data_IF_299079469632
#
_entry.id   IF_299079469632
#
_cell.length_a   1.000
_cell.length_b   1.000
_cell.length_c   1.000
_cell.angle_alpha   90.00
_cell.angle_beta   90.00
_cell.angle_gamma   90.00
#
_symmetry.space_group_name_H-M   'P 1'
#
loop_
_entity.id
_entity.type
_entity.pdbx_description
1 polymer ?
#
# COMPACT_ATOMS: atom_id res chain seq x y z
N UNK A 1 -6.25 -5.02 -72.71
CA UNK A 1 -5.58 -3.93 -72.15
C UNK A 1 -6.36 -3.42 -70.90
N UNK A 2 -6.36 -4.12 -69.36
CA UNK A 2 -7.01 -4.03 -68.17
C UNK A 2 -5.89 -3.73 -67.41
N UNK A 3 -5.56 -2.42 -66.99
CA UNK A 3 -5.03 -1.98 -65.92
C UNK A 3 -5.76 -1.86 -64.36
N UNK A 4 -5.58 -2.85 -63.48
CA UNK A 4 -6.30 -2.71 -62.56
C UNK A 4 -4.95 -1.65 -61.33
N UNK A 5 -5.63 -0.77 -60.94
CA UNK A 5 -5.24 0.30 -60.29
C UNK A 5 -4.89 -0.48 -58.60
N UNK A 6 -4.42 -0.64 -58.34
CA UNK A 6 -3.79 -1.56 -56.99
C UNK A 6 -4.52 -0.60 -55.87
N UNK A 7 -5.64 -0.64 -54.98
CA UNK A 7 -6.26 -0.11 -54.00
C UNK A 7 -4.59 -0.04 -53.19
N UNK A 8 -4.55 0.94 -52.53
CA UNK A 8 -3.53 1.59 -51.63
C UNK A 8 -3.25 0.72 -50.42
N UNK A 9 -2.33 0.29 -50.07
CA UNK A 9 -2.20 -0.97 -49.28
C UNK A 9 -2.32 -0.34 -47.23
N UNK A 10 -3.31 -0.22 -47.06
CA UNK A 10 -3.37 0.67 -45.49
C UNK A 10 -3.43 -0.38 -44.91
N UNK A 11 -2.21 0.04 -44.21
CA UNK A 11 -1.69 -0.92 -42.63
C UNK A 11 -2.16 -0.18 -41.70
N UNK A 12 -3.38 -0.99 -40.71
CA UNK A 12 -3.95 -0.87 -39.67
C UNK A 12 -2.78 -0.03 -38.28
N UNK A 13 -2.98 1.19 -37.54
CA UNK A 13 -1.97 1.31 -36.96
C UNK A 13 -1.86 3.20 -37.03
N UNK A 14 -2.18 3.24 -38.51
CA UNK A 14 -1.61 5.19 -38.54
C UNK A 14 -3.19 6.21 -38.19
N UNK A 15 -2.70 7.05 -37.34
CA UNK A 15 -3.88 7.95 -36.71
C UNK A 15 -4.77 8.55 -38.15
N UNK A 16 -6.00 8.33 -38.18
CA UNK A 16 -7.15 8.37 -39.05
C UNK A 16 -7.47 9.73 -39.36
N UNK A 17 -7.42 10.55 -37.95
CA UNK A 17 -8.05 11.65 -37.91
C UNK A 17 -7.52 12.90 -38.26
N UNK A 18 -7.92 13.38 -39.65
CA UNK A 18 -6.90 14.75 -40.30
C UNK A 18 -7.18 15.78 -38.83
N UNK A 19 -7.52 16.01 -37.85
CA UNK A 19 -7.30 17.16 -37.09
C UNK A 19 -6.45 16.64 -35.97
N UNK A 20 -6.16 15.12 -36.13
CA UNK A 20 -4.98 14.80 -35.02
C UNK A 20 -3.04 14.97 -36.19
N UNK A 21 -3.64 14.26 -37.11
CA UNK A 21 -2.55 14.46 -38.39
C UNK A 21 -2.33 16.33 -38.16
N UNK A 22 -2.71 17.38 -37.99
CA UNK A 22 -2.72 18.44 -37.99
C UNK A 22 -1.75 19.26 -36.94
N UNK A 23 -2.41 18.68 -35.91
CA UNK A 23 -2.12 18.93 -34.57
C UNK A 23 -0.50 18.23 -34.78
N UNK A 24 -0.06 16.53 -35.03
CA UNK A 24 1.42 16.67 -35.04
C UNK A 24 1.92 17.20 -36.17
N UNK A 25 1.41 17.74 -37.32
CA UNK A 25 2.37 18.87 -38.15
C UNK A 25 2.74 19.79 -37.56
N UNK A 26 1.45 20.66 -36.71
CA UNK A 26 1.72 21.74 -36.07
C UNK A 26 2.80 21.63 -35.01
N UNK A 27 2.73 20.76 -34.35
CA UNK A 27 3.96 20.43 -33.22
C UNK A 27 5.64 20.42 -33.70
N UNK A 28 5.37 19.41 -34.69
CA UNK A 28 6.60 19.12 -35.60
C UNK A 28 6.62 20.48 -35.83
N UNK A 29 6.18 21.37 -36.66
CA UNK A 29 6.84 22.54 -36.86
C UNK A 29 7.01 23.31 -35.76
N UNK A 30 6.25 23.74 -34.53
CA UNK A 30 6.80 24.09 -33.40
C UNK A 30 7.80 23.94 -32.63
N UNK A 31 8.58 22.62 -32.72
CA UNK A 31 9.77 21.77 -32.34
C UNK A 31 10.57 22.86 -33.06
N UNK A 32 10.80 22.20 -34.59
CA UNK A 32 11.36 22.87 -35.59
C UNK A 32 11.88 24.54 -35.41
N UNK A 33 10.71 25.22 -34.98
CA UNK A 33 11.07 26.89 -35.06
C UNK A 33 11.18 27.21 -32.97
N UNK A 34 11.47 26.22 -32.75
CA UNK A 34 11.64 25.91 -30.92
C UNK A 34 13.15 25.78 -31.17
N UNK A 35 14.03 24.59 -32.17
CA UNK A 35 14.80 24.60 -32.00
C UNK A 35 16.22 25.40 -33.04
N UNK A 36 15.83 26.26 -34.01
CA UNK A 36 15.89 26.81 -34.50
C UNK A 36 16.29 28.36 -33.66
N UNK A 37 15.36 28.34 -32.88
CA UNK A 37 14.92 29.88 -32.03
C UNK A 37 15.95 29.86 -30.42
N UNK A 38 16.19 28.30 -30.14
CA UNK A 38 17.22 27.86 -29.32
C UNK A 38 19.13 27.86 -29.71
N UNK A 39 19.12 27.78 -31.01
CA UNK A 39 20.30 27.82 -31.75
C UNK A 39 20.51 29.52 -31.99
N UNK A 40 19.73 30.33 -32.34
CA UNK A 40 19.96 31.83 -32.28
C UNK A 40 20.11 32.16 -31.41
N UNK A 41 19.12 32.01 -30.21
CA UNK A 41 19.03 32.99 -29.21
C UNK A 41 20.22 32.08 -27.65
N UNK A 42 21.21 31.83 -28.27
CA UNK A 42 22.05 31.07 -26.78
C UNK A 42 22.08 31.50 -25.79
N UNK A 43 22.07 31.20 -24.89
CA UNK A 43 22.19 31.65 -23.58
C UNK A 43 23.52 32.32 -23.33
N UNK A 44 23.27 33.38 -22.50
CA UNK A 44 24.96 34.03 -22.45
C UNK A 44 26.00 32.68 -21.38
N UNK A 45 25.15 32.36 -20.54
CA UNK A 45 25.63 31.35 -19.72
C UNK A 45 26.32 29.91 -20.43
N UNK A 46 25.08 29.60 -21.64
CA UNK A 46 25.67 28.78 -22.39
C UNK A 46 27.49 29.25 -23.31
N UNK A 47 27.43 30.28 -23.47
CA UNK A 47 28.60 30.69 -24.46
C UNK A 47 29.70 31.02 -23.68
N UNK A 48 29.43 31.58 -22.33
CA UNK A 48 30.49 31.62 -21.07
C UNK A 48 31.25 30.75 -20.99
N UNK A 49 30.42 29.47 -20.62
CA UNK A 49 30.47 27.54 -20.35
C UNK A 49 31.77 27.69 -21.55
N UNK A 50 31.50 27.33 -22.71
CA UNK A 50 32.03 26.90 -24.12
C UNK A 50 33.33 27.91 -24.02
N UNK A 51 33.28 29.18 -24.15
CA UNK A 51 34.60 29.96 -23.98
C UNK A 51 35.26 30.02 -22.93
N UNK A 52 34.77 29.42 -21.58
CA UNK A 52 35.57 29.11 -20.54
C UNK A 52 36.61 27.97 -20.65
N UNK A 53 35.79 26.57 -21.25
CA UNK A 53 36.28 25.46 -21.55
C UNK A 53 37.27 25.45 -23.15
N UNK A 54 37.46 26.14 -23.96
CA UNK A 54 37.99 26.49 -24.49
C UNK A 54 39.36 27.52 -24.16
N UNK A 55 39.00 28.04 -23.21
CA UNK A 55 40.07 28.52 -22.61
C UNK A 55 40.89 27.64 -21.83
N UNK A 56 40.23 26.85 -20.69
CA UNK A 56 41.00 26.01 -20.35
C UNK A 56 41.70 24.83 -20.65
N UNK A 57 41.20 24.66 -22.06
CA UNK A 57 42.08 23.69 -22.97
C UNK A 57 42.71 23.91 -23.95
N UNK A 58 42.88 25.22 -24.21
CA UNK A 58 44.19 25.60 -24.95
C UNK A 58 44.86 26.17 -24.53
N UNK A 59 46.59 25.81 -24.75
CA UNK A 59 47.59 25.83 -24.05
C UNK A 59 48.00 27.60 -24.25
N UNK A 60 48.82 27.86 -23.37
CA UNK A 60 49.61 29.23 -23.35
C UNK A 60 50.43 29.23 -24.50
N UNK A 61 50.33 29.97 -25.97
CA UNK A 61 51.20 30.27 -27.11
C UNK A 61 52.34 30.84 -26.76
N UNK A 62 53.76 30.65 -27.62
CA UNK A 62 54.85 31.25 -27.52
C UNK A 62 54.68 32.73 -27.51
N UNK A 63 53.96 33.08 -28.13
CA UNK A 63 53.53 34.54 -28.29
C UNK A 63 53.62 35.24 -27.21
N UNK A 64 52.68 34.53 -26.65
CA UNK A 64 52.45 35.40 -25.32
C UNK A 64 53.72 36.26 -24.16
N UNK A 65 53.71 37.00 -23.99
CA UNK A 65 54.77 37.66 -23.40
C UNK A 65 55.16 37.04 -22.25
N UNK A 66 54.26 36.69 -21.12
CA UNK A 66 54.70 35.37 -20.30
C UNK A 66 55.28 34.37 -20.42
N UNK A 67 54.82 33.58 -21.61
CA UNK A 67 55.42 32.14 -21.86
C UNK A 67 56.88 32.38 -22.04
N UNK A 68 57.10 33.41 -22.96
CA UNK A 68 58.30 34.26 -23.20
C UNK A 68 59.65 34.47 -22.43
N UNK A 69 58.65 35.17 -21.25
CA UNK A 69 59.32 35.56 -19.44
C UNK A 69 59.19 34.19 -19.26
N UNK A 70 58.67 33.26 -18.43
CA UNK A 70 58.80 31.91 -18.03
C UNK A 70 60.06 31.49 -18.68
N UNK A 71 59.77 31.36 -19.57
CA UNK A 71 61.35 30.29 -20.81
C UNK A 71 62.66 30.99 -20.47
N UNK A 72 62.16 32.60 -20.55
CA UNK A 72 63.53 33.30 -19.91
C UNK A 72 64.77 32.70 -18.43
N UNK A 73 63.64 32.61 -17.33
CA UNK A 73 63.62 32.47 -16.31
C UNK A 73 64.39 31.17 -15.76
N UNK A 74 63.74 30.33 -17.26
CA UNK A 74 64.43 28.74 -17.08
C UNK A 74 63.55 28.04 -17.39
N UNK A 75 62.22 27.85 -17.49
CA UNK A 75 61.31 26.97 -17.66
C UNK A 75 61.25 26.43 -19.11
N UNK A 76 61.01 24.74 -18.63
CA UNK A 76 61.02 24.24 -19.93
C UNK A 76 59.40 24.00 -20.25
N UNK A 77 59.17 23.35 -21.24
CA UNK A 77 57.71 23.60 -21.51
C UNK A 77 57.08 22.08 -20.73
N UNK A 78 56.32 21.62 -20.38
CA UNK A 78 56.11 20.20 -19.89
C UNK A 78 56.72 19.67 -18.68
N UNK A 79 57.76 20.88 -17.96
CA UNK A 79 58.10 20.24 -16.74
C UNK A 79 57.68 21.11 -15.27
N UNK A 80 57.55 20.32 -14.54
CA UNK A 80 56.40 21.00 -13.18
C UNK A 80 57.78 21.88 -12.56
N UNK A 81 57.33 23.26 -12.33
CA UNK A 81 57.97 24.07 -11.53
C UNK A 81 58.53 23.95 -10.17
N UNK A 82 59.93 24.04 -9.51
CA UNK A 82 60.78 23.72 -8.46
C UNK A 82 61.87 23.30 -8.47
N UNK A 83 62.54 23.58 -7.49
CA UNK A 83 64.27 22.72 -7.65
C UNK A 83 64.56 21.48 -8.02
N UNK A 84 63.64 20.74 -8.01
CA UNK A 84 63.15 19.40 -8.57
C UNK A 84 62.23 18.94 -9.34
N UNK A 85 61.84 19.82 -10.11
CA UNK A 85 60.16 19.81 -10.65
C UNK A 85 59.06 19.31 -10.27
N UNK A 86 59.33 19.33 -9.01
CA UNK A 86 57.95 18.85 -8.56
C UNK A 86 56.78 19.72 -8.16
N UNK A 87 56.91 20.56 -8.97
CA UNK A 87 55.59 21.33 -9.26
C UNK A 87 54.35 20.24 -10.27
N UNK A 88 53.04 20.69 -10.06
CA UNK A 88 52.01 19.93 -10.92
C UNK A 88 52.49 20.93 -12.13
N UNK A 89 51.98 19.60 -13.16
CA UNK A 89 52.58 20.45 -14.73
C UNK A 89 50.94 21.05 -15.37
N UNK A 90 50.00 19.82 -14.79
CA UNK A 90 48.49 20.57 -15.44
C UNK A 90 47.98 21.41 -14.00
N UNK A 91 47.16 22.31 -14.91
CA UNK A 91 46.23 23.47 -13.15
C UNK A 91 45.37 22.64 -13.16
N UNK A 92 45.02 23.10 -11.56
CA UNK A 92 44.30 22.53 -10.95
C UNK A 92 42.69 22.79 -11.43
N UNK A 93 41.96 21.46 -11.50
CA UNK A 93 40.57 22.11 -12.05
C UNK A 93 39.56 22.51 -11.10
N UNK A 94 39.31 23.70 -11.19
CA UNK A 94 37.88 24.90 -10.66
C UNK A 94 36.74 23.87 -11.20
N UNK A 95 35.92 23.40 -10.32
CA UNK A 95 34.11 22.86 -10.29
C UNK A 95 33.35 24.04 -9.84
N UNK A 96 33.29 25.04 -10.88
CA UNK A 96 32.25 26.06 -10.72
C UNK A 96 30.42 25.37 -10.24
N UNK A 97 30.46 25.18 -9.49
CA UNK A 97 28.84 25.16 -9.33
C UNK A 97 28.16 26.05 -9.32
N UNK A 98 27.24 26.61 -10.55
CA UNK A 98 26.46 26.90 -11.42
C UNK A 98 24.88 27.43 -10.54
N UNK A 99 24.83 25.87 -9.81
CA UNK A 99 23.55 26.04 -9.17
C UNK A 99 23.23 26.12 -8.00
N UNK A 100 22.22 26.68 -7.46
CA UNK A 100 21.94 27.15 -5.78
C UNK A 100 21.60 25.99 -4.72
N UNK A 101 21.78 24.44 -5.32
CA UNK A 101 21.56 23.30 -4.78
C UNK A 101 22.91 23.52 -3.44
N UNK A 102 22.24 22.73 -2.19
CA UNK A 102 23.58 22.54 -1.95
C UNK A 102 24.51 21.73 -1.75
N UNK A 103 25.57 22.32 -1.35
CA UNK A 103 26.52 20.87 -1.76
C UNK A 103 26.19 19.53 -0.89
N UNK A 104 26.27 18.26 -1.85
CA UNK A 104 25.91 17.05 -1.18
C UNK A 104 24.49 16.71 -1.13
N UNK A 105 23.67 17.85 -2.05
CA UNK A 105 21.98 17.55 -2.69
C UNK A 105 22.53 16.66 -3.42
N UNK A 106 23.09 16.68 -4.38
CA UNK A 106 23.11 15.85 -5.84
C UNK A 106 23.56 14.38 -5.42
N UNK A 107 23.84 13.84 -4.24
CA UNK A 107 24.68 12.72 -4.14
C UNK A 107 23.20 11.85 -2.93
N UNK A 108 22.58 13.18 -2.26
CA UNK A 108 20.95 13.14 -1.64
C UNK A 108 20.15 12.45 -2.99
N UNK A 109 20.00 12.90 -3.90
CA UNK A 109 18.99 13.01 -5.07
C UNK A 109 19.10 11.97 -5.53
N UNK A 110 20.41 11.34 -5.71
CA UNK A 110 21.01 10.09 -6.16
C UNK A 110 20.87 8.74 -5.71
N UNK A 111 21.01 8.75 -4.22
CA UNK A 111 20.27 7.80 -3.14
C UNK A 111 18.93 7.65 -3.42
N UNK A 112 18.00 8.29 -3.71
CA UNK A 112 16.94 8.73 -3.03
C UNK A 112 16.07 8.03 -4.68
N UNK A 113 16.53 8.38 -5.85
CA UNK A 113 16.23 7.49 -7.03
C UNK A 113 16.58 6.21 -7.20
N UNK A 114 17.60 6.08 -6.70
CA UNK A 114 18.15 4.23 -6.75
C UNK A 114 16.90 3.59 -5.53
N UNK A 115 16.99 4.19 -4.55
CA UNK A 115 16.07 3.68 -3.84
C UNK A 115 14.67 3.62 -3.88
N UNK A 116 13.87 4.86 -4.96
CA UNK A 116 12.76 4.44 -5.57
C UNK A 116 12.65 3.99 -6.64
N UNK A 117 13.41 3.83 -7.45
CA UNK A 117 13.59 2.76 -8.58
C UNK A 117 13.70 1.12 -8.53
N UNK A 118 14.27 0.87 -6.75
CA UNK A 118 14.49 -0.47 -6.12
C UNK A 118 12.60 -1.04 -5.58
N UNK A 119 12.24 -0.04 -5.28
CA UNK A 119 11.03 0.18 -4.57
C UNK A 119 9.98 -0.43 -6.26
N UNK A 120 9.55 0.88 -7.12
CA UNK A 120 9.44 0.19 -8.56
C UNK A 120 8.98 -1.18 -9.27
N UNK A 121 10.61 -1.69 -8.77
CA UNK A 121 10.98 -3.08 -9.47
C UNK A 121 10.35 -3.99 -8.43
N UNK A 122 10.21 -3.72 -7.40
CA UNK A 122 9.66 -4.68 -6.29
C UNK A 122 8.44 -4.73 -6.70
N UNK A 123 7.38 -3.78 -6.71
CA UNK A 123 6.18 -3.52 -6.98
C UNK A 123 5.91 -4.13 -8.47
N UNK A 124 6.56 -3.83 -9.51
CA UNK A 124 6.52 -4.63 -10.99
C UNK A 124 6.64 -6.09 -10.81
N UNK A 125 7.63 -6.46 -9.47
CA UNK A 125 7.72 -8.09 -9.50
C UNK A 125 6.24 -8.46 -9.02
N UNK A 126 5.80 -8.00 -7.71
CA UNK A 126 4.56 -8.49 -6.90
C UNK A 126 3.30 -8.07 -7.98
N UNK A 127 3.35 -7.73 -8.94
CA UNK A 127 2.42 -7.23 -10.12
C UNK A 127 2.38 -8.64 -11.13
N UNK A 128 3.70 -8.67 -11.51
CA UNK A 128 3.80 -9.71 -12.32
C UNK A 128 3.50 -10.90 -11.65
N UNK A 129 4.31 -11.38 -10.56
CA UNK A 129 3.73 -12.54 -9.37
C UNK A 129 2.07 -12.99 -9.30
N UNK A 130 1.15 -11.62 -9.27
CA UNK A 130 -0.09 -11.35 -9.16
C UNK A 130 -0.68 -12.05 -10.34
N UNK A 131 -0.28 -11.73 -11.23
CA UNK A 131 -0.92 -12.33 -12.62
C UNK A 131 -0.31 -13.18 -13.21
N UNK A 132 0.08 -14.46 -12.39
CA UNK A 132 0.31 -15.89 -12.40
C UNK A 132 -0.92 -16.61 -12.83
N UNK A 133 -1.46 -17.53 -13.94
CA UNK A 133 -2.51 -18.32 -14.32
C UNK A 133 -2.75 -19.12 -12.96
N UNK A 134 -1.84 -19.68 -12.32
CA UNK A 134 -1.35 -20.36 -10.73
C UNK A 134 -2.04 -19.35 -9.86
N UNK A 135 -2.25 -18.24 -9.37
CA UNK A 135 -3.05 -17.31 -8.77
C UNK A 135 -3.94 -17.45 -8.95
N UNK A 136 -4.57 -17.05 -10.48
CA UNK A 136 -6.33 -16.98 -10.91
C UNK A 136 -6.68 -18.41 -10.72
N UNK A 137 -6.24 -19.67 -10.53
CA UNK A 137 -6.56 -20.61 -10.50
C UNK A 137 -7.19 -20.96 -9.14
N UNK A 138 -5.89 -20.56 -8.22
CA UNK A 138 -5.96 -20.32 -6.76
C UNK A 138 -7.22 -19.34 -6.26
N UNK A 139 -7.66 -18.36 -6.71
CA UNK A 139 -8.20 -17.55 -6.87
C UNK A 139 -9.98 -18.30 -6.57
N UNK A 140 -9.91 -19.09 -8.09
CA UNK A 140 -11.05 -19.51 -8.34
C UNK A 140 -11.61 -20.94 -7.59
N UNK A 141 -10.75 -21.71 -7.37
CA UNK A 141 -10.74 -22.79 -5.89
C UNK A 141 -11.00 -22.13 -4.78
N UNK A 142 -10.68 -21.10 -4.33
CA UNK A 142 -10.63 -20.62 -3.15
C UNK A 142 -12.70 -20.34 -2.70
N UNK A 143 -12.84 -19.19 -3.98
CA UNK A 143 -13.88 -19.34 -3.83
C UNK A 143 -14.66 -20.04 -4.09
N UNK A 144 -14.96 -20.92 -4.98
CA UNK A 144 -15.42 -22.41 -5.06
C UNK A 144 -15.55 -23.04 -3.52
N UNK A 145 -14.98 -23.18 -2.84
CA UNK A 145 -14.93 -23.46 -1.98
C UNK A 145 -15.66 -22.97 -0.55
N UNK A 146 -15.68 -21.52 -0.61
CA UNK A 146 -16.46 -20.92 -0.03
C UNK A 146 -17.85 -20.66 -0.11
N UNK A 147 -17.95 -20.68 -1.20
CA UNK A 147 -19.26 -21.08 -2.07
C UNK A 147 -19.81 -22.44 -1.76
N UNK A 148 -19.07 -23.34 -1.61
CA UNK A 148 -19.63 -24.70 -1.14
C UNK A 148 -19.36 -24.97 0.29
N UNK A 149 -18.77 -24.52 1.33
CA UNK A 149 -19.21 -24.15 2.79
C UNK A 149 -20.24 -23.38 3.23
N UNK A 150 -20.62 -22.28 2.12
CA UNK A 150 -21.88 -21.49 2.60
C UNK A 150 -23.13 -22.57 1.92
N UNK A 151 -23.15 -23.21 0.86
CA UNK A 151 -24.08 -24.23 0.36
C UNK A 151 -24.06 -24.94 1.69
N UNK A 152 -23.67 -25.78 2.18
CA UNK A 152 -23.04 -26.83 3.15
C UNK A 152 -24.08 -26.46 4.65
N UNK A 153 -23.27 -24.93 4.79
CA UNK A 153 -24.15 -24.36 6.00
C UNK A 153 -25.28 -24.38 6.22
N UNK A 154 -26.01 -23.84 5.39
CA UNK A 154 -27.29 -23.90 5.03
C UNK A 154 -28.25 -25.02 4.98
N UNK A 155 -27.58 -26.35 4.20
CA UNK A 155 -28.31 -27.58 4.45
C UNK A 155 -28.25 -28.02 5.89
N UNK A 156 -27.15 -27.53 6.92
CA UNK A 156 -26.79 -27.96 7.85
C UNK A 156 -28.08 -27.43 8.62
N UNK A 157 -28.44 -25.93 8.79
CA UNK A 157 -29.22 -24.54 9.59
C UNK A 157 -30.85 -25.35 9.49
N UNK A 158 -31.14 -25.90 7.87
CA UNK A 158 -32.38 -26.40 7.52
C UNK A 158 -32.62 -27.31 8.28
N UNK A 159 -31.61 -28.46 8.20
CA UNK A 159 -31.83 -29.80 9.14
C UNK A 159 -31.74 -29.89 10.10
N UNK A 160 -31.38 -28.81 11.17
CA UNK A 160 -31.21 -28.52 12.68
C UNK A 160 -32.32 -27.59 12.88
N UNK A 161 -32.77 -26.66 11.95
CA UNK A 161 -33.96 -26.26 12.42
C UNK A 161 -35.51 -27.35 12.33
N UNK A 162 -35.16 -28.04 11.14
CA UNK A 162 -35.87 -29.67 11.31
C UNK A 162 -36.29 -30.42 12.52
N UNK A 163 -35.14 -31.01 12.88
CA UNK A 163 -34.77 -31.47 14.06
C UNK A 163 -35.38 -30.95 15.04
N UNK A 164 -34.98 -29.93 15.26
CA UNK A 164 -34.91 -28.99 17.03
C UNK A 164 -36.63 -29.10 16.70
N UNK A 165 -37.65 -27.94 15.76
CA UNK A 165 -38.80 -28.12 15.62
C UNK A 165 -39.24 -29.78 16.34
N UNK A 166 -38.91 -30.44 15.25
CA UNK A 166 -39.42 -31.95 15.60
C UNK A 166 -38.95 -32.35 17.14
N UNK A 167 -38.55 -32.15 18.05
CA UNK A 167 -38.68 -32.34 19.32
C UNK A 167 -38.78 -31.36 20.31
N UNK A 168 -39.74 -30.25 19.71
CA UNK A 168 -40.23 -28.93 20.18
C UNK A 168 -39.73 -27.84 20.63
N UNK A 169 -38.15 -27.95 20.65
CA UNK A 169 -37.69 -26.49 20.29
C UNK A 169 -38.09 -25.67 19.78
N UNK A 170 -38.56 -24.30 20.19
CA UNK A 170 -38.94 -23.37 19.60
C UNK A 170 -37.63 -21.84 19.18
N UNK A 171 -37.01 -22.34 19.88
CA UNK A 171 -35.34 -21.37 19.56
C UNK A 171 -34.33 -21.63 19.05
N UNK A 172 -33.48 -21.72 18.69
CA UNK A 172 -31.98 -22.26 17.96
C UNK A 172 -31.52 -21.97 19.50
N UNK A 173 -30.44 -23.05 19.72
CA UNK A 173 -29.55 -22.90 20.57
C UNK A 173 -28.24 -21.93 20.48
N UNK A 174 -28.18 -22.17 19.12
CA UNK A 174 -26.68 -20.24 19.15
C UNK A 174 -28.37 -19.73 17.74
N UNK A 175 -27.87 -18.56 17.90
CA UNK A 175 -28.55 -17.42 17.04
C UNK A 175 -28.60 -17.41 15.40
N UNK A 176 -27.29 -18.25 15.60
CA UNK A 176 -26.94 -18.78 13.58
C UNK A 176 -27.51 -19.56 13.51
N UNK A 177 -27.40 -20.88 14.89
CA UNK A 177 -27.93 -22.30 14.01
C UNK A 177 -29.44 -22.36 13.32
N UNK A 178 -30.03 -21.84 13.29
CA UNK A 178 -31.08 -21.26 12.25
C UNK A 178 -31.07 -20.41 11.27
N UNK A 179 -31.61 -20.67 10.05
CA UNK A 179 -31.54 -19.11 8.90
C UNK A 179 -32.60 -18.20 9.60
N UNK A 180 -31.96 -17.12 10.01
CA UNK A 180 -33.09 -15.75 10.21
C UNK A 180 -33.68 -15.61 9.19
N UNK A 181 -34.88 -16.01 9.50
CA UNK A 181 -35.91 -15.39 8.35
C UNK A 181 -35.63 -13.46 8.49
N UNK A 182 -34.88 -13.19 7.56
CA UNK A 182 -34.92 -11.77 7.12
C UNK A 182 -36.44 -11.69 6.73
N UNK A 183 -37.61 -10.67 7.11
CA UNK A 183 -39.08 -10.45 7.02
C UNK A 183 -38.39 -10.30 5.36
N UNK A 184 -39.52 -10.79 4.29
CA UNK A 184 -39.54 -10.75 2.90
C UNK A 184 -39.75 -9.38 2.99
N UNK A 185 -38.80 -8.88 2.61
CA UNK A 185 -39.13 -7.37 1.09
C UNK A 185 -39.71 -8.41 0.50
N UNK A 186 -41.05 -8.33 -0.61
CA UNK A 186 -41.11 -8.98 -2.03
C UNK A 186 -39.90 -8.06 -2.65
N UNK A 187 -38.97 -8.54 -3.03
CA UNK A 187 -38.19 -8.61 -4.57
C UNK A 187 -37.95 -9.97 -5.02
N UNK A 188 -38.71 -10.82 -5.66
CA UNK A 188 -38.43 -11.79 -6.16
C UNK A 188 -37.22 -11.69 -7.34
N UNK A 189 -35.87 -12.02 -6.66
CA UNK A 189 -35.18 -12.28 -7.58
C UNK A 189 -34.54 -13.74 -7.84
N UNK A 190 -35.34 -14.55 -8.29
CA UNK A 190 -34.95 -16.29 -8.56
C UNK A 190 -33.68 -16.15 -10.07
N UNK A 191 -32.60 -15.75 -9.38
CA UNK A 191 -31.05 -15.88 -10.54
C UNK A 191 -30.50 -16.85 -10.41
N UNK A 192 -30.66 -18.05 -11.04
CA UNK A 192 -30.47 -19.18 -11.26
C UNK A 192 -28.94 -18.83 -11.76
N UNK A 193 -28.44 -19.49 -11.01
CA UNK A 193 -26.69 -19.24 -10.83
C UNK A 193 -26.24 -20.53 -12.04
N UNK A 194 -26.65 -20.41 -13.59
CA UNK A 194 -26.32 -21.02 -14.88
C UNK A 194 -25.23 -20.06 -15.47
N UNK A 195 -24.36 -20.31 -14.98
CA UNK A 195 -22.76 -19.94 -15.46
C UNK A 195 -22.42 -20.92 -16.92
N UNK A 196 -23.49 -20.59 -17.94
CA UNK A 196 -22.92 -21.79 -19.45
C UNK A 196 -21.75 -20.53 -19.61
N UNK A 197 -20.46 -21.14 -19.31
CA UNK A 197 -18.96 -20.96 -20.41
C UNK A 197 -19.50 -20.98 -22.03
N UNK A 198 -19.18 -19.33 -22.13
CA UNK A 198 -19.42 -19.01 -23.60
C UNK A 198 -18.41 -18.26 -23.78
N UNK A 199 -16.89 -19.14 -24.33
CA UNK A 199 -15.89 -18.58 -24.29
C UNK A 199 -15.99 -16.68 -25.28
N UNK A 200 -15.34 -16.00 -24.76
CA UNK A 200 -15.43 -14.72 -25.53
C UNK A 200 -14.22 -14.58 -25.88
N UNK A 201 -13.88 -14.85 -27.20
CA UNK A 201 -12.26 -14.46 -27.71
C UNK A 201 -12.10 -13.67 -27.37
N UNK A 202 -11.53 -12.61 -26.65
CA UNK A 202 -11.02 -11.60 -25.71
C UNK A 202 -9.47 -11.74 -26.85
N UNK A 203 -9.28 -11.24 -28.26
CA UNK A 203 -8.05 -10.77 -28.87
C UNK A 203 -7.25 -10.04 -27.81
N UNK A 204 -6.27 -10.46 -27.80
CA UNK A 204 -4.79 -9.39 -27.12
C UNK A 204 -4.66 -8.13 -28.80
N UNK A 205 -4.92 -7.11 -28.19
CA UNK A 205 -4.48 -6.03 -28.77
C UNK A 205 -3.47 -5.78 -27.68
N UNK A 206 -1.96 -6.33 -27.91
CA UNK A 206 -0.75 -5.63 -27.98
C UNK A 206 -0.67 -4.14 -28.75
N UNK A 207 -0.60 -3.28 -28.03
CA UNK A 207 0.56 -2.07 -28.32
C UNK A 207 0.20 -0.67 -27.61
N UNK A 208 0.89 -0.43 -26.91
CA UNK A 208 1.50 0.91 -25.96
C UNK A 208 0.61 1.64 -25.65
N UNK A 209 0.13 1.67 -24.58
CA UNK A 209 0.08 2.67 -23.36
C UNK A 209 1.75 3.07 -22.93
N UNK A 210 2.35 3.87 -23.05
CA UNK A 210 3.55 4.74 -22.40
C UNK A 210 3.39 5.99 -22.04
N UNK A 211 2.55 6.70 -22.49
CA UNK A 211 2.56 8.13 -22.53
C UNK A 211 1.40 8.83 -21.17
N UNK A 212 0.67 7.86 -20.65
CA UNK A 212 -0.08 8.25 -19.97
C UNK A 212 -0.54 7.74 -18.31
N UNK A 213 0.70 6.99 -18.01
CA UNK A 213 1.50 6.16 -16.68
C UNK A 213 1.71 7.16 -16.19
N UNK A 214 2.96 8.20 -16.62
CA UNK A 214 3.57 9.63 -15.58
C UNK A 214 2.95 10.63 -15.18
N UNK A 215 1.96 10.70 -15.92
CA UNK A 215 0.34 11.90 -14.91
C UNK A 215 0.26 11.24 -14.08
N UNK A 216 -0.50 10.51 -14.09
CA UNK A 216 -1.05 9.45 -13.38
C UNK A 216 -0.20 9.02 -11.70
N UNK A 217 1.17 8.78 -12.06
CA UNK A 217 2.04 8.71 -10.75
C UNK A 217 2.67 10.03 -10.30
N UNK A 218 2.30 10.90 -10.78
CA UNK A 218 2.68 12.39 -9.92
C UNK A 218 1.67 12.54 -8.89
N UNK A 219 0.68 12.26 -9.32
CA UNK A 219 -0.77 12.55 -8.18
C UNK A 219 -0.52 11.20 -6.93
N UNK A 220 -0.15 9.81 -7.63
CA UNK A 220 -0.27 9.05 -6.49
C UNK A 220 1.12 9.18 -5.20
N UNK A 221 1.95 9.88 -6.06
CA UNK A 221 3.17 10.21 -5.39
C UNK A 221 2.58 11.42 -4.30
N UNK A 222 2.07 12.37 -4.10
CA UNK A 222 1.49 13.03 -3.86
C UNK A 222 0.60 12.46 -2.36
N UNK A 223 -0.49 11.37 -2.71
CA UNK A 223 -1.12 10.94 -1.77
C UNK A 223 -0.25 9.81 -1.27
N UNK A 224 0.82 9.34 -1.35
CA UNK A 224 1.62 8.74 -0.52
C UNK A 224 2.59 9.43 0.72
N UNK A 225 3.18 11.04 0.14
CA UNK A 225 3.72 11.42 0.86
C UNK A 225 3.31 11.80 1.93
N UNK A 226 1.69 12.64 1.34
CA UNK A 226 0.63 12.49 2.67
C UNK A 226 0.30 11.54 3.78
N UNK A 227 0.12 10.69 3.18
CA UNK A 227 0.31 9.07 4.26
C UNK A 227 0.82 9.10 5.04
N UNK A 228 2.28 9.29 4.50
CA UNK A 228 3.70 9.16 5.67
C UNK A 228 3.65 9.87 6.12
N UNK A 229 3.34 11.15 6.18
CA UNK A 229 3.63 12.13 7.00
C UNK A 229 2.05 11.87 8.07
N UNK A 230 1.39 11.35 7.85
CA UNK A 230 -0.14 10.55 8.98
C UNK A 230 0.31 9.66 9.60
N UNK A 231 1.51 8.52 9.32
CA UNK A 231 1.71 7.63 9.74
C UNK A 231 2.77 8.14 10.76
N UNK A 232 3.44 8.88 10.45
CA UNK A 232 4.87 9.29 11.47
C UNK A 232 3.90 10.28 12.21
N UNK A 233 2.99 10.89 12.33
CA UNK A 233 2.05 11.51 13.62
C UNK A 233 1.36 10.37 14.19
N UNK A 234 0.73 10.00 13.50
CA UNK A 234 0.28 8.68 14.74
C UNK A 234 1.19 7.57 15.14
N UNK A 235 2.07 7.18 15.11
CA UNK A 235 3.83 6.75 15.66
C UNK A 235 4.12 7.51 16.57
N UNK A 236 4.02 8.75 16.40
CA UNK A 236 4.39 9.94 18.05
C UNK A 236 3.60 9.87 18.86
N UNK A 237 2.24 9.67 18.30
CA UNK A 237 1.11 9.61 19.09
C UNK A 237 0.88 7.95 20.16
N UNK A 238 1.33 7.22 19.57
CA UNK A 238 1.76 6.23 20.03
C UNK A 238 2.37 6.22 21.01
N UNK A 239 3.65 6.44 20.71
CA UNK A 239 5.14 6.56 21.23
C UNK A 239 4.68 7.31 22.53
N UNK A 240 4.13 8.71 22.59
CA UNK A 240 3.50 9.67 23.51
C UNK A 240 2.62 8.78 24.41
N UNK A 241 1.94 7.92 24.37
CA UNK A 241 0.25 7.23 24.83
C UNK A 241 1.64 6.08 26.00
N UNK A 242 2.17 5.40 25.25
CA UNK A 242 3.05 4.35 25.79
C UNK A 242 3.90 4.89 26.80
N UNK A 243 4.68 6.28 26.84
CA UNK A 243 5.19 6.88 27.68
C UNK A 243 4.51 7.46 28.93
N UNK A 244 3.34 7.70 28.56
CA UNK A 244 1.95 7.95 30.09
C UNK A 244 2.38 6.94 30.88
N UNK A 245 1.54 5.57 29.89
CA UNK A 245 1.15 4.35 30.56
C UNK A 245 2.48 3.97 31.40
N UNK A 246 4.03 3.84 31.00
CA UNK A 246 4.98 3.55 32.00
C UNK A 246 5.26 4.69 33.19
N UNK A 247 4.96 6.02 33.41
CA UNK A 247 4.72 6.54 34.39
C UNK A 247 3.48 6.68 35.32
N UNK A 248 2.84 5.67 34.81
CA UNK A 248 1.64 5.45 35.82
C UNK A 248 1.48 3.98 36.52
N UNK A 249 2.62 3.20 35.93
CA UNK A 249 3.14 2.10 36.40
C UNK A 249 4.50 2.12 37.64
N UNK A 250 5.00 3.14 37.42
CA UNK A 250 5.95 3.59 38.10
C UNK A 250 5.32 4.41 39.21
N UNK A 251 4.55 4.68 39.53
CA UNK A 251 3.71 5.72 40.19
C UNK A 251 3.05 4.97 41.12
N UNK A 252 2.33 3.62 40.90
CA UNK A 252 1.67 2.82 41.54
C UNK A 252 2.45 1.46 42.23
N UNK A 253 3.90 1.32 41.92
CA UNK A 253 4.85 0.97 42.83
C UNK A 253 5.69 1.52 43.97
N UNK A 254 5.52 3.01 43.82
CA UNK A 254 5.92 4.05 44.96
C UNK A 254 4.78 3.84 45.59
N UNK A 255 3.57 3.54 45.57
CA UNK A 255 2.41 3.55 46.48
C UNK A 255 2.33 2.69 46.96
N UNK A 256 2.69 1.30 46.45
CA UNK A 256 2.66 0.39 47.94
C UNK A 256 3.51 0.10 48.42
N UNK A 257 4.83 0.80 48.12
CA UNK A 257 5.93 0.66 49.51
C UNK A 257 6.04 1.19 50.48
N UNK A 258 5.23 2.10 50.44
CA UNK A 258 4.48 3.26 51.68
C UNK A 258 3.61 2.87 52.73
N UNK A 259 2.66 2.04 52.26
CA UNK A 259 1.62 0.89 53.05
C UNK A 259 1.83 -0.14 54.07
N UNK A 260 3.09 0.12 54.43
CA UNK A 260 3.82 -0.94 55.39
C UNK A 260 4.16 -0.23 56.82
N UNK A 261 4.38 1.83 56.70
CA UNK A 261 4.63 2.24 57.70
C UNK A 261 4.28 3.64 57.66
N UNK A 262 2.86 3.80 58.13
CA UNK A 262 2.60 4.76 58.82
C UNK A 262 1.08 4.35 60.00
N UNK A 263 1.56 3.69 60.88
CA UNK A 263 0.78 3.31 62.15
C UNK A 263 1.32 4.18 63.55
N UNK A 264 1.64 5.22 62.82
CA UNK A 264 1.81 5.85 64.29
C UNK A 264 1.67 7.82 63.63
N UNK A 265 0.59 8.49 63.64
CA UNK A 265 0.16 9.56 63.91
C UNK A 265 -0.78 10.16 63.47
N UNK A 266 -1.90 9.63 64.17
CA UNK A 266 -2.88 10.21 64.15
C UNK A 266 -3.24 11.06 65.58
N UNK A 267 -3.17 12.58 65.47
CA UNK A 267 -3.27 13.52 66.05
C UNK A 267 -3.22 14.52 65.76
N UNK A 268 -4.63 15.37 65.86
CA UNK A 268 -4.84 16.97 65.20
C UNK A 268 -5.13 17.53 63.84
N UNK A 269 -6.54 17.28 63.26
CA UNK A 269 -6.61 18.53 63.57
C UNK A 269 -8.39 18.39 63.17
N UNK A 270 -9.58 18.99 63.64
CA UNK A 270 -10.92 19.09 62.94
C UNK A 270 -11.33 19.63 62.12
N UNK A 271 -12.22 19.35 61.50
CA UNK A 271 -13.46 19.47 61.09
C UNK A 271 -13.36 21.30 60.92
N UNK A 272 -13.60 22.15 59.92
CA UNK A 272 -14.13 23.40 60.02
C UNK A 272 -14.60 23.40 58.25
N UNK A 273 -15.55 24.46 58.06
CA UNK A 273 -16.30 24.55 56.94
C UNK A 273 -15.68 25.79 56.17
N UNK A 274 -16.06 25.44 54.90
CA UNK A 274 -16.16 26.81 53.65
C UNK A 274 -15.00 27.53 53.09
N UNK A 275 -15.01 26.91 52.29
CA UNK A 275 -14.56 28.15 50.41
C UNK A 275 -13.09 28.62 50.68
N UNK A 276 -12.03 27.78 49.86
CA UNK A 276 -11.14 28.79 49.43
C UNK A 276 -11.52 28.28 47.81
N UNK A 277 -11.18 29.10 46.65
CA UNK A 277 -11.21 29.29 45.61
C UNK A 277 -10.12 29.66 45.27
N UNK A 278 -9.09 28.69 44.01
CA UNK A 278 -7.93 29.93 43.39
C UNK A 278 -8.36 28.96 42.30
N UNK A 279 -8.18 30.10 41.24
CA UNK A 279 -8.37 30.28 39.57
C UNK A 279 -7.06 29.33 38.94
N UNK A 280 -7.72 28.41 37.94
CA UNK A 280 -6.80 28.37 36.69
C UNK A 280 -7.81 27.98 36.00
N UNK A 281 -8.00 28.87 34.75
CA UNK A 281 -9.45 28.39 33.39
C UNK A 281 -9.73 26.43 33.13
N UNK A 282 -10.25 25.95 33.50
CA UNK A 282 -10.97 24.80 33.23
C UNK A 282 -12.33 24.82 32.45
N UNK A 283 -12.81 24.85 31.31
CA UNK A 283 -14.64 24.52 30.95
C UNK A 283 -14.81 23.73 31.06
N UNK A 284 -15.80 23.29 32.24
CA UNK A 284 -17.16 22.99 32.18
C UNK A 284 -17.20 21.65 32.10
N UNK A 285 -17.16 21.09 33.19
CA UNK A 285 -18.55 20.34 33.18
C UNK A 285 -18.98 18.69 32.55
N UNK A 286 -18.68 17.63 32.97
CA UNK A 286 -19.83 16.47 33.02
C UNK A 286 -19.57 15.34 33.50
N UNK A 287 -20.48 15.28 34.70
CA UNK A 287 -20.76 14.15 35.88
C UNK A 287 -21.28 12.95 34.73
N UNK A 288 -20.96 12.19 34.13
CA UNK A 288 -21.77 11.23 33.55
C UNK A 288 -21.95 9.96 34.27
N UNK A 289 -23.23 9.79 34.60
CA UNK A 289 -24.03 8.64 35.61
C UNK A 289 -23.53 7.42 35.28
N UNK A 290 -24.01 6.52 36.59
CA UNK A 290 -23.27 5.32 36.32
C UNK A 290 -23.92 4.45 35.61
N UNK A 291 -23.50 3.34 35.34
CA UNK A 291 -24.38 1.94 34.49
C UNK A 291 -24.68 2.33 33.13
N UNK A 292 -23.59 2.00 32.07
CA UNK A 292 -23.35 1.01 31.10
C UNK A 292 -22.78 -0.04 31.30
N UNK A 293 -22.57 -0.50 31.65
CA UNK A 293 -22.05 -2.06 31.48
C UNK A 293 -23.12 -3.15 30.90
N UNK A 294 -23.18 -2.32 29.77
CA UNK A 294 -24.00 -3.71 28.20
C UNK A 294 -22.86 -4.57 28.45
N UNK A 295 -23.21 -5.60 27.88
CA UNK A 295 -22.20 -7.14 27.47
C UNK A 295 -22.07 -7.19 26.24
N UNK A 296 -20.88 -6.84 26.18
CA UNK A 296 -20.06 -7.09 24.92
C UNK A 296 -19.66 -8.32 25.35
N UNK A 297 -21.14 -9.15 24.63
CA UNK A 297 -20.45 -10.29 24.08
C UNK A 297 -19.45 -10.29 23.20
N UNK A 298 -18.37 -10.94 22.90
CA UNK A 298 -17.78 -11.04 21.57
C UNK A 298 -18.38 -11.57 20.37
N UNK A 299 -19.09 -10.78 19.71
CA UNK A 299 -19.38 -11.04 18.04
C UNK A 299 -18.20 -12.00 18.05
N UNK A 300 -18.09 -13.06 18.23
CA UNK A 300 -17.00 -14.03 17.41
C UNK A 300 -17.16 -13.74 15.60
N UNK A 301 -16.19 -13.26 15.00
CA UNK A 301 -16.26 -13.31 13.63
C UNK A 301 -15.73 -14.68 12.98
N UNK A 302 -16.65 -15.33 13.47
CA UNK A 302 -16.65 -16.79 13.31
C UNK A 302 -16.81 -17.27 11.29
N UNK A 303 -15.64 -17.68 10.85
CA UNK A 303 -15.82 -17.92 9.99
C UNK A 303 -16.79 -18.51 9.29
N UNK A 304 -16.88 -19.06 7.77
CA UNK A 304 -18.15 -19.83 7.40
C UNK A 304 -17.67 -21.69 7.72
N UNK A 305 -16.51 -21.51 8.00
CA UNK A 305 -16.18 -23.11 7.93
C UNK A 305 -16.39 -23.34 9.10
N UNK A 306 -15.85 -22.60 10.17
CA UNK A 306 -16.27 -22.84 11.65
C UNK A 306 -17.48 -23.26 11.87
N UNK A 307 -18.46 -21.87 11.60
CA UNK A 307 -19.93 -22.51 11.39
C UNK A 307 -20.57 -24.02 11.38
N UNK A 308 -19.73 -23.88 10.26
CA UNK A 308 -20.21 -25.17 9.69
C UNK A 308 -19.61 -26.41 10.66
N UNK A 309 -18.42 -26.62 10.68
CA UNK A 309 -17.99 -27.66 11.87
C UNK A 309 -18.82 -27.64 13.28
N UNK A 310 -19.16 -26.44 13.87
CA UNK A 310 -19.54 -25.99 15.12
C UNK A 310 -20.98 -26.66 15.15
N UNK A 311 -21.85 -26.91 13.64
CA UNK A 311 -22.99 -26.85 13.45
C UNK A 311 -23.53 -28.44 13.45
N UNK A 312 -22.60 -28.98 12.41
CA UNK A 312 -22.31 -30.40 12.18
C UNK A 312 -22.05 -31.05 13.36
N UNK A 313 -21.22 -30.59 14.25
CA UNK A 313 -21.42 -31.51 15.43
C UNK A 313 -22.45 -31.40 16.39
N UNK A 314 -23.36 -30.42 16.81
CA UNK A 314 -24.26 -30.18 17.40
C UNK A 314 -25.34 -31.49 16.72
N UNK A 315 -25.16 -31.26 15.62
CA UNK A 315 -26.18 -32.69 14.59
C UNK A 315 -25.93 -33.74 14.88
N UNK A 316 -24.67 -34.22 15.40
CA UNK A 316 -24.32 -34.93 15.47
C UNK A 316 -24.48 -35.75 16.66
N UNK A 317 -23.97 -34.90 17.73
CA UNK A 317 -24.04 -35.34 19.71
C UNK A 317 -25.54 -35.30 19.61
N UNK A 318 -25.97 -34.51 19.31
CA UNK A 318 -27.83 -34.14 19.78
C UNK A 318 -28.73 -34.90 19.31
N UNK A 319 -28.88 -35.08 18.16
CA UNK A 319 -29.45 -36.03 17.23
C UNK A 319 -29.11 -36.99 16.50
N UNK A 320 -27.63 -37.70 16.54
CA UNK A 320 -27.44 -38.51 15.92
C UNK A 320 -27.33 -38.34 14.83
N UNK A 321 -27.34 -37.43 14.21
CA UNK A 321 -27.80 -37.48 12.40
C UNK A 321 -26.10 -36.88 11.82
N UNK A 322 -26.34 -37.14 10.75
CA UNK A 322 -24.70 -37.04 9.87
C UNK A 322 -26.02 -36.12 8.52
N UNK A 323 -25.33 -35.08 8.00
CA UNK A 323 -25.70 -33.70 6.87
C UNK A 323 -25.28 -35.19 5.80
N UNK A 324 -24.16 -35.17 6.02
CA UNK A 324 -23.45 -36.07 4.28
C UNK A 324 -23.35 -37.15 3.75
N UNK A 325 -23.97 -38.03 5.11
CA UNK A 325 -24.87 -39.60 4.94
C UNK A 325 -26.14 -39.14 4.65
N UNK A 326 -26.64 -38.10 5.07
CA UNK A 326 -28.17 -37.88 5.24
C UNK A 326 -29.55 -38.65 6.04
N UNK A 327 -28.44 -39.19 6.98
CA UNK A 327 -29.23 -40.25 7.49
C UNK A 327 -29.42 -40.10 8.82
N UNK A 328 -30.03 -40.30 10.24
CA UNK A 328 -30.39 -40.31 11.19
C UNK A 328 -29.82 -41.94 11.75
N UNK A 329 -28.68 -42.04 13.16
CA UNK A 329 -28.51 -43.23 13.36
C UNK A 329 -29.18 -43.16 14.86
N UNK A 330 -28.96 -44.40 15.27
CA UNK A 330 -30.00 -44.82 16.51
C UNK A 330 -29.55 -44.32 17.75
N UNK A 331 -27.51 -44.75 17.78
CA UNK A 331 -27.16 -44.57 18.77
C UNK A 331 -25.88 -43.52 18.31
N UNK A 332 -24.97 -43.30 19.40
CA UNK A 332 -23.43 -42.37 19.36
C UNK A 332 -22.36 -43.80 18.59
N UNK A 333 -22.77 -44.72 18.71
CA UNK A 333 -22.07 -45.98 18.64
C UNK A 333 -22.20 -46.16 17.06
N UNK A 334 -23.70 -46.43 16.88
CA UNK A 334 -24.02 -46.78 15.71
C UNK A 334 -22.97 -45.91 14.78
N UNK A 335 -23.81 -43.96 14.84
CA UNK A 335 -22.84 -43.20 14.16
C UNK A 335 -21.24 -43.78 14.16
N UNK A 336 -20.15 -43.82 15.01
CA UNK A 336 -19.35 -44.30 14.98
C UNK A 336 -18.41 -45.01 13.83
N UNK A 337 -19.46 -46.48 14.35
CA UNK A 337 -19.37 -47.95 13.10
C UNK A 337 -19.80 -47.47 11.55
N UNK A 338 -20.53 -46.78 11.50
CA UNK A 338 -21.51 -46.61 10.33
C UNK A 338 -21.02 -45.45 8.96
N UNK A 339 -20.92 -43.99 9.96
CA UNK A 339 -20.30 -43.16 9.42
C UNK A 339 -18.72 -42.81 8.96
N UNK A 340 -18.30 -42.51 8.02
CA UNK A 340 -17.32 -42.01 7.52
C UNK A 340 -16.14 -41.25 7.86
N UNK A 341 -17.02 -40.30 8.60
CA UNK A 341 -16.02 -38.97 9.27
C UNK A 341 -16.90 -37.88 9.26
N UNK A 342 -16.81 -37.09 10.18
CA UNK A 342 -17.39 -35.42 10.41
C UNK A 342 -17.70 -35.03 9.15
N UNK A 343 -16.75 -35.02 8.17
CA UNK A 343 -16.55 -33.52 7.08
C UNK A 343 -17.07 -34.30 5.93
N UNK A 344 -17.10 -33.34 4.90
CA UNK A 344 -17.67 -33.32 3.53
C UNK A 344 -16.82 -34.37 2.92
N UNK A 345 -14.87 -34.25 3.25
CA UNK A 345 -13.91 -34.92 2.39
C UNK A 345 -14.21 -36.29 2.60
N UNK A 346 -14.50 -36.96 3.70
CA UNK A 346 -15.01 -38.26 4.17
C UNK A 346 -16.03 -39.26 3.83
N UNK A 347 -17.24 -38.34 2.78
CA UNK A 347 -18.25 -38.89 2.35
C UNK A 347 -17.99 -38.95 0.83
#
# INVERSE_FOLDING_TARGET
MWCYSIPNDVRPGLIRDHSLQRQAEMDKKKQQTNMKNKELFRSHRAVELERREEGLSSAISNNNKGFALMQKMGYKPGTGIGKSGSGRVEPVTIALKTDRQGIGRETALRRLAVEKAAIRQRQRQRREQEFTVENFRAHRSQKHLEIQTAKDLRSCQRVCEGLDKGQGYNEPAEPWFWLTREKEDDDDDHHDDEVQGQDEKTRTTDESGEEDDDEEEEEEEEIEFQAADCWTKMANEKQVSMASEQTHAAAEEIVTLTSSSVSTLCAKLTRRDDVWCVDSGATTHMCRDKNSFLELTPTISQKPFEKLDMLSNYLRQTYCYCVWCGTQYDDDKDMRDNCPGPTREDH
#
